data_IF_072042049018
#
_entry.id   IF_072042049018
#
_cell.length_a   1.000
_cell.length_b   1.000
_cell.length_c   1.000
_cell.angle_alpha   90.00
_cell.angle_beta   90.00
_cell.angle_gamma   90.00
#
_symmetry.space_group_name_H-M   'P 1'
#
loop_
_entity.id
_entity.type
_entity.pdbx_description
1 polymer ?
#
# COMPACT_ATOMS: atom_id res chain seq x y z
N UNK A 1 -35.30 22.59 43.34
CA UNK A 1 -33.32 23.19 43.97
C UNK A 1 -32.67 22.42 42.78
N UNK A 2 -32.15 23.28 41.97
CA UNK A 2 -30.94 22.90 40.91
C UNK A 2 -29.64 23.36 41.39
N UNK A 3 -29.18 22.31 42.08
CA UNK A 3 -27.31 22.59 42.18
C UNK A 3 -26.79 23.20 41.14
N UNK A 4 -26.86 25.13 41.04
CA UNK A 4 -25.85 25.28 40.17
C UNK A 4 -24.49 25.73 40.84
N UNK A 5 -23.78 24.46 41.09
CA UNK A 5 -22.45 24.56 40.93
C UNK A 5 -21.61 25.35 39.64
N UNK A 6 -21.11 26.59 39.69
CA UNK A 6 -20.46 26.70 38.53
C UNK A 6 -19.25 25.66 37.66
N UNK A 7 -19.16 25.15 36.54
CA UNK A 7 -18.17 24.21 36.03
C UNK A 7 -17.08 25.05 36.05
N UNK A 8 -16.09 24.39 36.72
CA UNK A 8 -14.88 24.35 36.64
C UNK A 8 -14.57 23.89 35.80
N UNK A 9 -13.67 24.13 34.56
CA UNK A 9 -12.99 23.47 33.04
C UNK A 9 -11.87 22.93 34.32
N UNK A 10 -11.88 21.36 34.67
CA UNK A 10 -10.91 20.18 34.91
C UNK A 10 -9.41 20.92 34.12
N UNK A 11 -8.44 21.45 34.70
CA UNK A 11 -7.22 21.46 33.49
C UNK A 11 -7.13 20.14 32.77
N UNK A 12 -6.69 20.39 31.75
CA UNK A 12 -6.58 19.07 31.04
C UNK A 12 -5.24 18.87 31.56
N UNK A 13 -5.35 17.35 32.03
CA UNK A 13 -4.45 16.58 32.14
C UNK A 13 -3.76 15.27 31.82
N UNK A 14 -2.99 15.52 30.73
CA UNK A 14 -2.49 14.51 29.70
C UNK A 14 -2.10 13.00 30.50
N UNK A 15 -1.76 13.22 32.37
CA UNK A 15 -1.87 11.72 32.90
C UNK A 15 -3.08 11.04 32.57
N UNK A 16 -4.05 11.39 32.63
CA UNK A 16 -5.53 10.97 32.81
C UNK A 16 -5.85 9.93 32.01
N UNK A 17 -5.53 10.56 29.89
CA UNK A 17 -5.89 9.74 29.19
C UNK A 17 -4.85 8.26 29.06
N UNK A 18 -3.52 8.78 29.66
CA UNK A 18 -3.07 8.19 29.29
C UNK A 18 -2.89 6.28 30.37
N UNK A 19 -3.08 7.01 31.29
CA UNK A 19 -3.49 5.42 32.29
C UNK A 19 -4.86 5.30 32.50
N UNK A 20 -5.76 5.55 31.56
CA UNK A 20 -7.31 5.34 31.83
C UNK A 20 -7.49 3.57 31.62
N UNK A 21 -8.46 3.27 32.67
CA UNK A 21 -8.78 1.75 33.00
C UNK A 21 -9.98 1.36 31.68
N UNK A 22 -9.99 0.50 30.77
CA UNK A 22 -11.37 -0.37 30.76
C UNK A 22 -12.29 -0.52 31.93
N UNK A 23 -13.30 -0.19 31.70
CA UNK A 23 -14.48 -1.00 32.72
C UNK A 23 -14.72 -2.44 31.95
N UNK A 24 -15.58 -3.07 32.46
CA UNK A 24 -16.32 -4.39 32.57
C UNK A 24 -16.97 -3.87 30.75
N UNK A 25 -17.86 -2.71 30.80
CA UNK A 25 -18.78 -2.15 29.52
C UNK A 25 -18.04 -2.19 28.33
N UNK A 26 -16.78 -2.10 28.77
CA UNK A 26 -15.70 -1.26 27.54
C UNK A 26 -15.27 -2.80 26.94
N UNK A 27 -15.29 -3.71 27.86
CA UNK A 27 -14.93 -4.93 27.48
C UNK A 27 -15.77 -5.66 26.74
N UNK A 28 -16.85 -5.37 27.57
CA UNK A 28 -18.09 -6.45 26.81
C UNK A 28 -18.43 -5.80 25.25
N UNK A 29 -18.51 -4.83 25.09
CA UNK A 29 -18.66 -3.67 23.69
C UNK A 29 -17.59 -4.14 23.02
N UNK A 30 -16.39 -3.77 23.02
CA UNK A 30 -15.44 -4.67 22.30
C UNK A 30 -15.44 -5.66 22.08
N UNK A 31 -15.69 -6.91 22.57
CA UNK A 31 -15.79 -8.24 22.35
C UNK A 31 -16.81 -8.15 21.42
N UNK A 32 -17.79 -7.43 21.79
CA UNK A 32 -19.20 -7.42 20.96
C UNK A 32 -18.70 -7.07 19.80
N UNK A 33 -18.46 -5.61 19.38
CA UNK A 33 -17.71 -5.54 17.98
C UNK A 33 -16.84 -6.17 17.15
N UNK A 34 -15.84 -6.79 17.96
CA UNK A 34 -14.86 -8.15 17.21
C UNK A 34 -15.83 -9.19 17.37
N UNK A 35 -16.80 -9.77 17.68
CA UNK A 35 -17.97 -10.72 17.72
C UNK A 35 -18.36 -10.62 16.05
N UNK A 36 -19.26 -9.51 16.04
CA UNK A 36 -19.80 -8.95 14.78
C UNK A 36 -18.74 -9.08 13.92
N UNK A 37 -18.04 -8.54 13.96
CA UNK A 37 -17.07 -8.22 12.50
C UNK A 37 -16.33 -9.82 12.49
N UNK A 38 -16.37 -10.54 13.40
CA UNK A 38 -15.48 -11.86 13.00
C UNK A 38 -17.13 -12.66 12.28
N UNK A 39 -18.60 -12.74 12.75
CA UNK A 39 -19.23 -13.37 11.46
C UNK A 39 -19.73 -12.66 10.36
N UNK A 40 -19.15 -11.16 10.27
CA UNK A 40 -19.00 -10.29 8.95
C UNK A 40 -17.80 -11.08 7.97
N UNK A 41 -16.76 -11.64 8.95
CA UNK A 41 -15.68 -12.15 8.17
C UNK A 41 -16.05 -14.06 7.45
N UNK A 42 -16.38 -14.24 8.62
CA UNK A 42 -16.92 -15.77 8.26
C UNK A 42 -17.82 -15.90 6.78
N UNK A 43 -19.29 -15.07 7.41
CA UNK A 43 -20.43 -15.36 6.15
C UNK A 43 -20.04 -14.68 5.28
N UNK A 44 -19.48 -13.35 4.69
CA UNK A 44 -19.40 -12.45 3.90
C UNK A 44 -17.69 -12.68 3.21
N UNK A 45 -16.71 -12.77 3.99
CA UNK A 45 -15.69 -12.70 3.35
C UNK A 45 -14.95 -14.54 2.97
N UNK A 46 -15.32 -15.47 3.63
CA UNK A 46 -15.12 -16.62 3.53
C UNK A 46 -13.44 -16.96 2.97
N UNK A 47 -13.78 -17.72 1.76
CA UNK A 47 -12.48 -17.90 0.60
C UNK A 47 -12.71 -17.36 -0.53
N UNK A 48 -11.47 -16.99 -1.07
CA UNK A 48 -11.46 -15.79 -2.38
C UNK A 48 -12.36 -16.68 -3.62
N UNK A 49 -13.07 -17.91 -3.64
CA UNK A 49 -13.59 -18.21 -4.45
C UNK A 49 -14.89 -17.72 -4.58
N UNK A 50 -15.51 -18.41 -3.50
CA UNK A 50 -17.03 -18.43 -2.81
C UNK A 50 -17.34 -17.12 -2.03
N UNK A 51 -16.30 -15.93 -1.85
CA UNK A 51 -16.61 -14.91 -0.75
C UNK A 51 -18.27 -14.08 -1.94
N UNK A 52 -19.08 -13.48 -0.77
CA UNK A 52 -19.93 -12.94 -1.64
C UNK A 52 -19.52 -11.50 -1.42
N UNK A 53 -18.93 -10.95 -0.50
CA UNK A 53 -17.74 -9.61 -0.07
C UNK A 53 -17.27 -9.07 -1.62
N UNK A 54 -15.94 -10.31 -1.44
CA UNK A 54 -15.09 -10.60 -2.77
C UNK A 54 -15.36 -10.56 -4.26
N UNK A 55 -16.57 -10.82 -4.52
CA UNK A 55 -17.29 -10.84 -5.45
C UNK A 55 -17.86 -9.14 -6.41
N UNK A 56 -18.06 -8.74 -4.89
CA UNK A 56 -18.19 -6.81 -4.81
C UNK A 56 -17.19 -6.96 -5.34
N UNK A 57 -16.24 -6.57 -4.59
CA UNK A 57 -14.95 -6.13 -4.63
C UNK A 57 -14.09 -6.40 -5.80
N UNK A 58 -14.14 -7.77 -6.30
CA UNK A 58 -13.66 -7.81 -8.05
C UNK A 58 -14.39 -6.56 -8.92
N UNK A 59 -15.62 -6.44 -8.89
CA UNK A 59 -16.47 -5.57 -9.48
C UNK A 59 -16.07 -4.03 -9.24
N UNK A 60 -15.59 -3.70 -8.00
CA UNK A 60 -14.95 -2.09 -7.74
C UNK A 60 -13.78 -2.05 -8.30
N UNK A 61 -12.26 -3.61 -8.58
CA UNK A 61 -11.36 -3.23 -9.38
C UNK A 61 -11.65 -3.18 -10.16
N UNK A 62 -11.93 -3.81 -11.04
CA UNK A 62 -13.24 -4.10 -13.15
C UNK A 62 -12.81 -2.58 -13.20
N UNK A 63 -14.20 -1.82 -12.33
CA UNK A 63 -14.60 -0.48 -12.26
C UNK A 63 -13.09 0.73 -11.84
N UNK A 64 -12.37 0.31 -11.24
CA UNK A 64 -11.50 0.89 -11.07
C UNK A 64 -9.77 0.95 -12.38
N UNK A 65 -10.00 -0.10 -13.25
CA UNK A 65 -8.57 -0.05 -13.76
C UNK A 65 -9.31 0.35 -15.02
N UNK A 66 -10.85 0.25 -15.32
CA UNK A 66 -11.25 0.91 -16.44
C UNK A 66 -11.06 2.20 -16.33
N UNK A 67 -11.76 2.65 -15.31
CA UNK A 67 -11.42 4.46 -14.97
C UNK A 67 -10.30 4.51 -15.29
N UNK A 68 -9.20 3.90 -14.77
CA UNK A 68 -7.78 4.83 -14.93
C UNK A 68 -7.26 4.24 -16.46
N UNK A 69 -7.64 3.63 -16.85
CA UNK A 69 -7.10 2.98 -18.26
C UNK A 69 -8.17 4.14 -19.44
N UNK A 70 -9.08 4.83 -19.04
CA UNK A 70 -9.81 5.81 -19.72
C UNK A 70 -9.20 6.66 -19.43
N UNK A 71 -9.05 7.51 -18.18
CA UNK A 71 -7.79 8.65 -18.18
C UNK A 71 -7.12 8.36 -19.19
N UNK A 72 -5.95 8.02 -17.86
CA UNK A 72 -4.60 7.57 -19.52
C UNK A 72 -4.86 7.93 -20.53
N UNK A 73 -5.80 7.27 -21.15
CA UNK A 73 -5.82 7.42 -22.81
C UNK A 73 -6.58 8.48 -23.05
N UNK A 74 -7.24 9.25 -22.25
CA UNK A 74 -7.73 10.84 -22.58
C UNK A 74 -6.29 12.02 -22.59
N UNK A 75 -5.28 11.34 -21.80
CA UNK A 75 -4.31 11.82 -21.76
C UNK A 75 -2.90 11.37 -21.97
N UNK A 76 -3.25 10.59 -23.15
CA UNK A 76 -2.69 9.56 -23.67
C UNK A 76 -1.92 10.38 -25.36
N UNK A 77 -0.72 11.24 -25.39
CA UNK A 77 -0.01 12.18 -26.42
C UNK A 77 0.27 10.91 -27.99
N UNK A 78 0.28 9.88 -27.29
CA UNK A 78 0.59 9.13 -28.47
C UNK A 78 0.04 8.75 -30.01
N UNK A 79 0.61 8.90 -31.29
CA UNK A 79 -0.23 8.78 -32.25
C UNK A 79 0.17 7.22 -32.69
N UNK A 80 1.00 6.61 -32.35
CA UNK A 80 0.95 5.22 -32.96
C UNK A 80 1.14 4.63 -31.58
N UNK A 81 0.46 3.28 -31.86
CA UNK A 81 0.64 2.17 -30.73
C UNK A 81 -0.65 2.55 -29.28
N UNK A 82 -1.45 3.79 -29.65
CA UNK A 82 -2.63 4.13 -28.96
C UNK A 82 -3.97 3.09 -29.51
N UNK A 83 -4.34 3.09 -29.11
CA UNK A 83 -5.67 2.56 -29.68
C UNK A 83 -6.71 3.49 -30.13
N UNK A 84 -7.77 3.13 -31.54
CA UNK A 84 -8.00 4.41 -31.92
C UNK A 84 -9.25 5.29 -31.67
N UNK A 85 -9.66 4.12 -30.77
CA UNK A 85 -10.99 4.65 -29.69
C UNK A 85 -10.89 3.96 -28.60
N UNK A 86 -11.72 5.01 -27.77
CA UNK A 86 -11.27 4.80 -26.44
C UNK A 86 -11.59 3.62 -25.84
N UNK A 87 -10.79 2.78 -24.98
CA UNK A 87 -11.27 1.17 -24.19
C UNK A 87 -12.27 1.23 -23.61
N UNK A 88 -13.30 0.11 -23.72
CA UNK A 88 -14.66 0.44 -22.94
C UNK A 88 -14.59 -1.26 -22.22
N UNK A 89 -14.35 -2.15 -23.13
CA UNK A 89 -14.46 -3.72 -22.68
C UNK A 89 -13.67 -3.61 -21.27
N UNK A 90 -13.21 -4.65 -20.14
CA UNK A 90 -12.32 -4.43 -19.64
C UNK A 90 -10.65 -5.39 -20.06
N UNK A 91 -11.27 -6.32 -20.96
CA UNK A 91 -9.56 -7.29 -21.74
C UNK A 91 -9.21 -5.65 -22.96
N UNK A 92 -10.16 -4.71 -23.23
CA UNK A 92 -9.45 -3.39 -24.06
C UNK A 92 -8.75 -2.42 -22.70
N UNK A 93 -9.27 -2.40 -21.46
CA UNK A 93 -8.78 -1.05 -20.69
C UNK A 93 -7.37 -2.05 -20.22
N UNK A 94 -7.13 -3.19 -19.80
CA UNK A 94 -6.06 -4.23 -19.40
C UNK A 94 -5.05 -3.76 -20.76
N UNK A 95 -5.36 -4.31 -21.67
CA UNK A 95 -4.67 -4.34 -23.07
C UNK A 95 -4.08 -2.93 -23.05
N UNK A 96 -4.86 -1.50 -23.15
CA UNK A 96 -4.07 -0.26 -23.37
C UNK A 96 -2.92 0.13 -22.00
N UNK A 97 -3.65 -0.72 -20.50
CA UNK A 97 -2.91 -0.29 -20.00
C UNK A 97 -1.51 -1.19 -20.05
N UNK A 98 -1.38 -2.41 -20.28
CA UNK A 98 -0.04 -3.59 -20.54
C UNK A 98 0.71 -2.51 -21.63
N UNK A 99 0.15 -1.81 -22.68
CA UNK A 99 0.99 -1.29 -23.79
C UNK A 99 1.15 0.48 -23.25
N UNK A 100 0.67 0.90 -22.45
CA UNK A 100 0.94 2.20 -22.15
C UNK A 100 1.74 2.21 -20.90
N UNK A 101 1.96 1.06 -19.94
CA UNK A 101 3.35 1.00 -19.20
C UNK A 101 3.99 0.16 -19.56
N UNK A 102 4.57 -0.55 -20.34
CA UNK A 102 5.28 -1.80 -20.80
C UNK A 102 6.21 -1.73 -19.51
N UNK A 103 6.77 -3.01 -19.26
CA UNK A 103 7.85 -3.54 -18.39
C UNK A 103 8.23 -4.57 -18.47
N UNK A 104 9.85 -5.07 -18.53
CA UNK A 104 10.42 -6.43 -18.77
C UNK A 104 10.37 -6.62 -17.87
N UNK A 105 10.04 -7.24 -16.62
CA UNK A 105 9.26 -8.37 -16.00
C UNK A 105 7.82 -8.97 -16.13
N UNK A 106 7.53 -8.79 -17.29
CA UNK A 106 6.05 -9.23 -17.26
C UNK A 106 6.10 -10.57 -17.78
N UNK A 107 7.04 -11.57 -17.60
CA UNK A 107 7.55 -12.86 -18.12
C UNK A 107 6.35 -13.67 -17.77
N UNK A 108 5.96 -14.41 -18.20
CA UNK A 108 4.68 -15.05 -17.78
C UNK A 108 5.09 -16.46 -17.49
N UNK A 109 6.16 -16.82 -18.09
CA UNK A 109 6.68 -18.50 -18.07
C UNK A 109 8.18 -18.48 -18.34
N UNK A 110 8.68 -19.06 -17.60
CA UNK A 110 10.38 -19.52 -17.45
C UNK A 110 10.83 -19.85 -18.78
N UNK A 111 9.86 -19.88 -19.78
CA UNK A 111 9.86 -20.17 -21.44
C UNK A 111 10.26 -18.91 -22.30
N UNK A 112 9.59 -17.54 -21.82
CA UNK A 112 9.56 -16.40 -22.00
C UNK A 112 10.57 -15.38 -21.55
N UNK A 113 11.99 -16.18 -20.52
CA UNK A 113 12.85 -16.00 -20.28
C UNK A 113 14.28 -16.42 -20.33
N UNK A 114 15.54 -16.04 -20.46
CA UNK A 114 16.80 -16.62 -21.08
C UNK A 114 17.15 -17.50 -19.56
N UNK A 115 17.28 -18.25 -19.42
CA UNK A 115 16.96 -19.55 -18.62
C UNK A 115 18.21 -20.89 -18.72
N UNK A 116 18.07 -21.80 -17.73
CA UNK A 116 18.30 -23.21 -17.92
C UNK A 116 16.89 -23.88 -17.60
N UNK A 117 16.95 -24.88 -18.39
CA UNK A 117 15.55 -25.70 -17.84
C UNK A 117 15.84 -25.99 -16.39
N UNK A 118 14.94 -26.25 -15.63
CA UNK A 118 14.33 -26.15 -14.32
C UNK A 118 14.56 -25.35 -13.17
N UNK A 119 15.09 -23.94 -13.50
CA UNK A 119 15.05 -22.65 -13.33
C UNK A 119 13.52 -22.08 -13.22
N UNK A 120 13.10 -21.33 -12.31
CA UNK A 120 11.46 -20.97 -12.49
C UNK A 120 10.49 -21.94 -13.24
N UNK A 121 11.01 -23.68 -12.87
CA UNK A 121 10.14 -24.19 -13.55
C UNK A 121 8.13 -24.39 -12.68
N UNK A 122 7.62 -23.62 -11.84
CA UNK A 122 6.63 -23.64 -10.99
C UNK A 122 6.11 -22.24 -11.87
N UNK A 123 6.35 -21.19 -12.44
CA UNK A 123 5.88 -19.83 -12.89
C UNK A 123 5.18 -20.71 -13.65
N UNK A 124 3.65 -20.11 -13.65
CA UNK A 124 2.71 -19.84 -14.76
C UNK A 124 1.95 -18.64 -14.91
N UNK A 125 0.78 -18.60 -15.55
CA UNK A 125 0.26 -17.25 -15.78
C UNK A 125 -0.35 -17.03 -14.09
N UNK A 126 -0.98 -17.85 -13.53
CA UNK A 126 -1.53 -18.53 -12.45
C UNK A 126 -0.76 -17.10 -11.23
N UNK A 127 0.57 -17.12 -11.09
CA UNK A 127 1.57 -17.25 -10.22
C UNK A 127 2.39 -16.35 -10.65
N UNK A 128 2.93 -15.80 -11.63
CA UNK A 128 4.42 -14.59 -12.15
C UNK A 128 4.26 -13.34 -11.16
N UNK A 129 2.88 -12.92 -11.52
CA UNK A 129 2.68 -11.28 -10.59
C UNK A 129 3.31 -11.70 -8.93
N UNK A 130 3.32 -12.88 -8.49
CA UNK A 130 4.14 -13.06 -6.99
C UNK A 130 5.34 -13.30 -7.52
N UNK A 131 5.66 -14.29 -8.32
CA UNK A 131 7.17 -15.02 -8.39
C UNK A 131 8.49 -13.73 -8.94
N UNK A 132 7.71 -12.82 -9.81
CA UNK A 132 8.21 -11.00 -10.54
C UNK A 132 8.19 -10.66 -9.22
N UNK A 133 9.19 -10.32 -8.33
CA UNK A 133 9.18 -9.22 -7.44
C UNK A 133 8.54 -7.82 -7.66
N UNK A 134 8.82 -7.20 -8.69
CA UNK A 134 7.72 -6.15 -9.26
C UNK A 134 6.65 -5.72 -9.25
N UNK A 135 5.69 -6.68 -9.24
CA UNK A 135 4.68 -7.15 -9.00
C UNK A 135 3.70 -6.66 -8.21
N UNK A 136 4.93 -6.80 -7.15
CA UNK A 136 4.04 -6.58 -5.55
C UNK A 136 3.77 -5.28 -5.32
N UNK A 137 2.90 -4.62 -4.80
CA UNK A 137 1.95 -3.20 -4.35
C UNK A 137 2.94 -2.70 -2.91
N UNK A 138 3.91 -2.60 -3.05
CA UNK A 138 4.75 -2.46 -1.50
C UNK A 138 6.35 -1.67 -1.75
N UNK A 139 7.23 -0.99 -1.37
CA UNK A 139 8.49 -0.38 -1.59
C UNK A 139 9.36 -1.65 -1.51
N UNK A 140 9.36 -2.90 -1.63
CA UNK A 140 9.95 -3.55 -2.15
C UNK A 140 10.05 -4.13 -3.42
N UNK A 141 8.45 -4.26 -3.89
CA UNK A 141 8.13 -4.30 -5.40
C UNK A 141 8.62 -2.99 -6.03
N UNK A 142 8.57 -2.11 -5.59
CA UNK A 142 9.07 -0.80 -6.02
C UNK A 142 10.48 -0.93 -6.52
N UNK A 143 11.42 -0.90 -5.48
CA UNK A 143 12.82 -0.67 -5.84
C UNK A 143 13.05 -1.87 -6.79
N UNK A 144 12.33 -2.90 -6.53
CA UNK A 144 12.82 -3.96 -7.82
C UNK A 144 12.20 -3.90 -9.15
N UNK A 145 11.17 -3.19 -9.22
CA UNK A 145 10.19 -2.39 -10.46
C UNK A 145 11.66 -1.02 -10.79
N UNK A 146 12.07 -0.27 -9.97
CA UNK A 146 12.90 0.49 -10.48
C UNK A 146 14.06 -0.18 -11.15
N UNK A 147 15.06 -0.97 -10.24
CA UNK A 147 16.21 -1.49 -10.42
C UNK A 147 16.17 -2.36 -11.92
N UNK A 148 14.74 -3.20 -12.39
CA UNK A 148 14.84 -4.20 -13.41
C UNK A 148 14.38 -3.16 -14.64
N UNK A 149 13.63 -2.16 -14.59
CA UNK A 149 13.38 -0.94 -15.46
C UNK A 149 15.04 -0.68 -15.77
N UNK A 150 16.14 -0.62 -14.61
CA UNK A 150 16.99 0.41 -15.02
C UNK A 150 18.20 -0.55 -15.87
N UNK A 151 17.61 -1.87 -15.51
CA UNK A 151 19.08 -2.95 -15.83
C UNK A 151 18.75 -4.09 -16.90
N UNK A 152 17.35 -3.79 -17.15
CA UNK A 152 16.43 -4.34 -18.72
C UNK A 152 16.45 -6.01 -17.96
N UNK A 153 16.69 -6.53 -16.72
CA UNK A 153 16.50 -7.87 -16.23
C UNK A 153 14.96 -8.03 -15.28
N UNK A 154 14.77 -9.21 -14.96
CA UNK A 154 13.71 -9.16 -14.22
C UNK A 154 13.59 -10.18 -13.28
N UNK A 155 13.53 -9.49 -11.54
CA UNK A 155 13.98 -9.96 -10.45
C UNK A 155 13.30 -11.02 -10.42
N UNK A 156 13.67 -11.95 -9.88
CA UNK A 156 12.57 -13.53 -9.38
C UNK A 156 12.63 -14.05 -7.64
N UNK A 157 12.07 -14.82 -7.13
CA UNK A 157 12.51 -15.71 -6.18
C UNK A 157 11.83 -17.45 -6.89
N UNK A 158 13.03 -18.00 -6.87
CA UNK A 158 13.08 -19.61 -7.03
C UNK A 158 13.82 -20.44 -5.78
N UNK A 159 12.94 -21.02 -5.02
CA UNK A 159 13.34 -22.04 -4.27
C UNK A 159 14.13 -21.26 -2.62
N UNK A 160 13.44 -20.06 -2.45
CA UNK A 160 13.99 -19.68 -1.53
C UNK A 160 15.16 -18.35 -1.68
N UNK A 161 15.63 -18.44 -3.48
CA UNK A 161 16.65 -17.17 -3.79
C UNK A 161 16.37 -16.75 -4.68
N UNK A 162 16.93 -15.08 -4.60
CA UNK A 162 16.85 -14.17 -5.35
C UNK A 162 17.43 -14.70 -6.96
N UNK A 163 17.18 -14.53 -8.05
CA UNK A 163 17.53 -14.51 -9.19
C UNK A 163 17.28 -13.81 -10.47
N UNK A 164 18.00 -12.96 -11.00
CA UNK A 164 17.88 -12.21 -12.10
C UNK A 164 18.15 -12.98 -13.54
N UNK A 165 16.47 -12.41 -14.32
CA UNK A 165 16.78 -13.20 -15.63
C UNK A 165 16.36 -11.88 -16.86
N UNK A 166 17.13 -12.44 -18.04
CA UNK A 166 16.57 -11.25 -18.93
C UNK A 166 15.60 -11.89 -19.85
N UNK A 167 14.81 -11.42 -19.68
CA UNK A 167 13.52 -11.71 -21.19
C UNK A 167 14.00 -11.78 -22.25
N UNK A 168 13.41 -13.17 -23.31
CA UNK A 168 13.89 -13.59 -23.95
C UNK A 168 13.00 -12.28 -25.14
N UNK A 169 11.89 -11.80 -25.31
CA UNK A 169 11.32 -10.70 -25.57
C UNK A 169 11.42 -9.50 -24.89
N UNK A 170 12.39 -8.54 -25.46
CA UNK A 170 11.63 -7.20 -25.14
C UNK A 170 10.68 -6.95 -25.83
N UNK A 171 9.91 -5.99 -25.42
CA UNK A 171 8.68 -5.07 -25.99
C UNK A 171 10.04 -4.20 -26.99
N UNK A 172 9.27 -4.10 -28.42
CA UNK A 172 9.29 -3.02 -29.19
C UNK A 172 8.69 -2.06 -28.73
N UNK A 173 7.87 -1.99 -27.74
CA UNK A 173 7.16 -0.56 -27.42
C UNK A 173 8.95 0.15 -26.29
N UNK A 174 8.83 1.74 -26.54
CA UNK A 174 9.71 2.08 -25.69
C UNK A 174 9.34 2.43 -24.39
N UNK A 175 9.99 1.58 -23.40
CA UNK A 175 10.09 2.03 -22.05
C UNK A 175 11.39 1.96 -21.48
N UNK A 176 12.36 2.79 -21.09
CA UNK A 176 13.51 2.56 -20.37
C UNK A 176 13.76 3.88 -19.58
N UNK A 177 12.89 4.33 -18.74
CA UNK A 177 12.82 5.72 -18.23
C UNK A 177 13.47 6.73 -18.94
N UNK A 178 11.79 7.11 -19.41
CA UNK A 178 12.25 8.63 -19.79
C UNK A 178 12.58 9.80 -19.03
N UNK A 179 13.48 10.17 -19.13
CA UNK A 179 14.43 11.42 -18.85
C UNK A 179 15.58 11.50 -18.85
N UNK A 180 16.11 12.84 -18.88
CA UNK A 180 17.24 13.38 -19.25
C UNK A 180 18.17 13.45 -17.88
N UNK A 181 17.43 12.81 -16.90
CA UNK A 181 17.91 13.42 -15.42
C UNK A 181 17.61 12.21 -14.69
N UNK A 182 18.67 11.61 -13.11
CA UNK A 182 18.10 10.82 -12.45
C UNK A 182 16.55 10.95 -12.23
N UNK A 183 16.37 11.95 -10.90
CA UNK A 183 15.25 12.62 -10.58
C UNK A 183 14.15 12.36 -12.08
N UNK A 184 14.15 12.70 -13.02
CA UNK A 184 13.37 11.99 -13.54
C UNK A 184 13.03 11.05 -14.31
N UNK A 185 13.96 10.28 -14.48
CA UNK A 185 14.35 8.92 -14.51
C UNK A 185 13.49 7.85 -13.70
N UNK A 186 13.93 8.55 -12.32
CA UNK A 186 13.33 7.74 -11.65
C UNK A 186 11.35 7.78 -10.96
N UNK A 187 11.19 9.48 -11.08
CA UNK A 187 9.64 9.51 -11.10
C UNK A 187 9.13 8.80 -12.79
N UNK A 188 9.51 8.58 -13.65
CA UNK A 188 8.80 7.38 -14.89
C UNK A 188 8.97 6.24 -14.88
N UNK A 189 10.17 5.63 -14.15
CA UNK A 189 9.95 4.67 -13.34
C UNK A 189 8.94 3.90 -12.21
N UNK A 190 8.97 4.64 -11.30
CA UNK A 190 7.16 5.11 -10.62
C UNK A 190 6.47 5.19 -11.15
N UNK A 191 5.72 5.84 -12.00
CA UNK A 191 4.60 5.93 -12.85
C UNK A 191 4.57 4.88 -13.94
N UNK A 192 5.46 4.26 -14.45
CA UNK A 192 5.49 3.20 -15.07
C UNK A 192 4.59 1.98 -14.44
N UNK A 193 5.48 1.80 -13.13
CA UNK A 193 5.24 0.72 -11.59
C UNK A 193 3.71 0.85 -11.78
N UNK A 194 3.30 2.49 -11.33
CA UNK A 194 2.04 2.29 -10.85
C UNK A 194 1.45 1.73 -12.35
N UNK A 195 1.01 2.47 -12.96
CA UNK A 195 0.49 2.34 -14.55
C UNK A 195 0.22 0.38 -14.42
N UNK A 196 1.18 0.03 -14.82
CA UNK A 196 1.60 -1.75 -15.10
C UNK A 196 0.98 -2.14 -13.77
N UNK A 197 0.96 -2.27 -12.34
CA UNK A 197 0.38 -2.99 -11.80
C UNK A 197 -1.40 -2.81 -11.57
N UNK A 198 -2.07 -1.16 -12.09
CA UNK A 198 -3.21 -1.31 -12.54
C UNK A 198 -3.81 -2.13 -13.85
N UNK A 199 -3.37 -2.50 -14.60
CA UNK A 199 -3.29 -3.92 -15.45
C UNK A 199 -3.80 -5.31 -14.39
N UNK A 200 -2.68 -5.17 -14.04
CA UNK A 200 -2.39 -6.95 -13.29
C UNK A 200 -3.52 -6.76 -11.61
N UNK A 201 -3.61 -5.73 -11.39
CA UNK A 201 -4.73 -6.16 -10.19
C UNK A 201 -6.34 -6.97 -11.10
N UNK A 202 -6.51 -6.57 -11.66
CA UNK A 202 -7.63 -7.50 -12.64
C UNK A 202 -7.05 -8.50 -13.44
N UNK A 203 -6.38 -9.20 -13.48
CA UNK A 203 -5.24 -10.05 -14.42
C UNK A 203 -5.30 -9.73 -16.00
N UNK A 204 -4.87 -10.76 -16.73
CA UNK A 204 -4.65 -10.10 -18.14
C UNK A 204 -5.82 -10.13 -18.68
N UNK A 205 -5.76 -9.61 -20.01
CA UNK A 205 -6.28 -9.10 -21.39
C UNK A 205 -7.01 -10.78 -21.56
N UNK A 206 -6.28 -12.06 -21.50
CA UNK A 206 -6.79 -13.27 -22.22
C UNK A 206 -7.35 -14.35 -21.56
N UNK A 207 -7.34 -13.70 -19.70
CA UNK A 207 -8.57 -13.98 -18.87
C UNK A 207 -9.58 -13.27 -18.66
N UNK A 208 -10.09 -12.09 -19.23
CA UNK A 208 -11.12 -11.04 -19.19
C UNK A 208 -11.53 -10.79 -20.28
N UNK A 209 -11.22 -11.98 -21.54
CA UNK A 209 -11.99 -11.71 -22.87
C UNK A 209 -13.73 -12.08 -22.73
N UNK A 210 -14.75 -11.00 -23.36
CA UNK A 210 -15.96 -11.80 -23.39
C UNK A 210 -16.41 -13.04 -23.55
N UNK A 211 -16.96 -13.59 -22.99
CA UNK A 211 -17.18 -15.19 -22.58
C UNK A 211 -16.40 -16.10 -21.72
N UNK A 212 -14.92 -15.58 -21.60
CA UNK A 212 -14.43 -16.24 -20.28
C UNK A 212 -15.08 -15.73 -18.69
N UNK A 213 -15.12 -16.98 -18.13
CA UNK A 213 -15.42 -16.78 -17.19
C UNK A 213 -14.23 -16.09 -15.64
N UNK A 214 -12.98 -16.27 -15.96
CA UNK A 214 -11.97 -16.42 -14.88
C UNK A 214 -11.67 -14.97 -14.16
N UNK A 215 -11.55 -15.13 -12.89
CA UNK A 215 -11.15 -14.10 -11.98
C UNK A 215 -9.97 -13.03 -12.59
N UNK A 216 -9.49 -14.20 -13.44
CA UNK A 216 -7.30 -13.53 -13.54
C UNK A 216 -6.65 -13.60 -12.28
N UNK A 217 -5.44 -13.89 -12.47
CA UNK A 217 -4.50 -13.67 -11.52
C UNK A 217 -4.42 -12.32 -10.95
N UNK A 218 -4.67 -11.58 -9.80
CA UNK A 218 -4.23 -10.24 -9.35
C UNK A 218 -3.15 -10.41 -9.28
N UNK A 219 -2.31 -8.86 -8.45
CA UNK A 219 -1.47 -8.91 -7.92
C UNK A 219 -1.26 -9.23 -6.25
N UNK A 220 0.18 -9.49 -6.16
CA UNK A 220 -0.18 -9.90 -4.57
C UNK A 220 -0.30 -8.95 -3.29
N UNK A 221 -1.16 -9.48 -2.33
CA UNK A 221 -0.90 -8.09 -1.10
C UNK A 221 0.15 -7.70 -1.41
N UNK A 222 0.81 -6.43 -0.28
CA UNK A 222 1.75 -6.08 0.13
C UNK A 222 2.92 -6.75 0.94
N UNK A 223 3.78 -6.71 0.89
CA UNK A 223 4.83 -8.05 1.60
C UNK A 223 4.04 -9.17 1.76
N UNK A 224 3.46 -10.10 0.65
CA UNK A 224 3.16 -11.31 0.52
C UNK A 224 4.24 -12.02 0.00
N UNK A 225 5.07 -11.68 -1.63
CA UNK A 225 6.43 -11.61 -1.91
C UNK A 225 7.82 -12.03 -0.93
N UNK A 226 7.07 -11.73 0.52
CA UNK A 226 8.30 -12.46 0.92
C UNK A 226 8.31 -13.75 1.60
N UNK A 227 6.91 -14.06 1.59
CA UNK A 227 6.93 -16.11 1.37
C UNK A 227 7.56 -16.52 0.68
N UNK A 228 8.16 -15.94 -0.39
CA UNK A 228 8.90 -16.78 -1.15
C UNK A 228 10.18 -17.10 -0.88
N UNK A 229 10.66 -16.46 0.14
CA UNK A 229 12.14 -16.72 1.13
C UNK A 229 11.74 -17.51 1.66
N UNK A 230 10.61 -18.35 2.45
CA UNK A 230 10.20 -19.10 3.72
C UNK A 230 10.34 -20.41 2.74
N UNK A 231 11.27 -20.85 1.75
CA UNK A 231 11.78 -22.26 1.85
C UNK A 231 12.16 -23.23 2.37
N UNK A 232 11.37 -23.70 3.50
CA UNK A 232 11.53 -24.42 4.85
C UNK A 232 10.34 -25.20 5.15
N UNK A 233 10.24 -25.83 5.80
CA UNK A 233 9.51 -27.09 5.97
C UNK A 233 8.81 -28.43 5.31
N UNK A 234 8.30 -29.12 5.73
CA UNK A 234 7.68 -30.86 4.84
C UNK A 234 6.86 -30.71 5.04
N UNK A 235 5.08 -30.08 4.64
CA UNK A 235 4.13 -30.17 4.70
C UNK A 235 3.51 -30.98 3.27
N UNK A 236 2.88 -32.41 3.52
CA UNK A 236 2.56 -32.96 2.52
C UNK A 236 3.74 -32.96 0.80
N UNK A 237 4.83 -32.89 1.68
CA UNK A 237 5.75 -32.69 0.52
C UNK A 237 6.02 -31.15 -0.20
N UNK A 238 5.40 -30.24 0.57
CA UNK A 238 5.76 -29.07 0.35
C UNK A 238 6.51 -27.99 1.14
N UNK A 239 6.79 -27.11 0.69
CA UNK A 239 7.51 -26.44 1.80
C UNK A 239 6.85 -24.97 1.74
N UNK A 240 6.75 -24.51 3.19
CA UNK A 240 5.89 -23.22 3.19
C UNK A 240 5.94 -21.98 1.96
N UNK A 241 7.16 -22.00 1.46
CA UNK A 241 6.63 -21.32 0.30
C UNK A 241 5.84 -21.77 -0.88
N UNK A 242 5.53 -22.77 -0.63
CA UNK A 242 5.04 -23.63 -2.06
C UNK A 242 3.26 -23.33 -1.42
N UNK A 243 3.04 -23.51 -0.20
CA UNK A 243 1.68 -23.43 0.00
C UNK A 243 1.31 -22.02 -0.10
N UNK A 244 2.18 -21.22 0.26
CA UNK A 244 1.54 -19.52 -0.40
C UNK A 244 1.97 -19.04 -1.71
N UNK A 245 2.59 -20.09 -2.37
CA UNK A 245 2.43 -19.92 -3.49
C UNK A 245 1.10 -20.55 -4.51
N UNK A 246 0.24 -21.54 -3.54
CA UNK A 246 -0.69 -22.13 -3.73
C UNK A 246 -2.21 -21.38 -3.72
N UNK A 247 -1.75 -21.24 -2.23
CA UNK A 247 -2.68 -20.23 -1.81
C UNK A 247 -3.09 -18.57 -2.51
N UNK A 248 -1.84 -18.34 -2.93
CA UNK A 248 -1.90 -16.65 -3.55
C UNK A 248 -3.15 -17.54 -5.27
N UNK A 249 -2.61 -18.83 -5.97
CA UNK A 249 -3.11 -19.19 -7.14
C UNK A 249 -4.87 -19.31 -6.88
N UNK A 250 -4.94 -19.87 -5.51
CA UNK A 250 -6.59 -20.12 -5.35
C UNK A 250 -7.47 -18.11 -5.22
N UNK A 251 -6.63 -17.34 -5.23
CA UNK A 251 -7.33 -16.00 -5.46
C UNK A 251 -7.05 -15.28 -4.25
N UNK A 252 -6.07 -15.53 -3.41
CA UNK A 252 -5.47 -14.79 -2.25
C UNK A 252 -4.48 -13.60 -2.41
N UNK A 253 -5.36 -12.67 -3.13
CA UNK A 253 -4.52 -11.65 -4.10
C UNK A 253 -5.13 -9.81 -2.83
N UNK A 254 -4.91 -9.00 -3.36
CA UNK A 254 -4.96 -7.40 -3.38
C UNK A 254 -6.25 -7.44 -3.07
N UNK A 255 -7.29 -8.09 -4.36
CA UNK A 255 -8.52 -7.67 -3.52
C UNK A 255 -9.68 -8.42 -2.79
N UNK A 256 -8.69 -9.59 -2.51
CA UNK A 256 -9.26 -10.55 -1.58
C UNK A 256 -8.59 -10.04 -0.10
N UNK A 257 -7.40 -9.26 0.11
CA UNK A 257 -6.67 -7.98 0.76
C UNK A 257 -7.74 -7.36 1.01
N UNK A 258 -8.01 -6.66 0.18
CA UNK A 258 -9.47 -5.34 0.51
C UNK A 258 -10.84 -5.83 1.11
N UNK A 259 -11.02 -7.47 0.78
CA UNK A 259 -12.17 -8.01 1.04
C UNK A 259 -11.99 -8.28 2.78
N UNK A 260 -10.75 -8.71 2.92
CA UNK A 260 -10.59 -9.17 4.42
C UNK A 260 -10.21 -7.96 5.41
N UNK A 261 -10.20 -6.59 4.57
CA UNK A 261 -10.00 -5.01 5.63
C UNK A 261 -11.22 -4.99 5.68
N UNK A 262 -12.64 -5.30 5.31
CA UNK A 262 -13.80 -4.96 5.65
C UNK A 262 -14.08 -5.03 6.89
N UNK A 263 -14.48 -6.54 7.74
CA UNK A 263 -14.59 -6.23 9.00
C UNK A 263 -13.83 -5.73 10.14
N UNK A 264 -12.71 -5.68 9.78
CA UNK A 264 -11.54 -5.16 10.68
C UNK A 264 -12.09 -3.53 10.48
N UNK A 265 -11.54 -2.94 9.45
CA UNK A 265 -12.30 -1.70 9.64
C UNK A 265 -13.31 -1.13 10.34
N UNK A 266 -14.85 -1.82 10.08
CA UNK A 266 -15.98 -2.26 10.76
C UNK A 266 -16.17 -1.81 11.92
N UNK A 267 -15.13 -3.40 12.47
CA UNK A 267 -14.72 -3.13 14.29
C UNK A 267 -14.21 -1.60 15.15
N UNK A 268 -13.15 -1.27 14.13
CA UNK A 268 -12.31 -0.24 13.97
C UNK A 268 -13.48 0.74 14.58
N UNK A 269 -14.06 1.35 13.32
CA UNK A 269 -15.01 2.22 14.01
C UNK A 269 -16.42 2.22 14.95
N UNK A 270 -16.85 0.81 14.78
CA UNK A 270 -17.93 0.61 15.68
C UNK A 270 -17.49 1.02 16.72
N UNK A 271 -16.27 -0.18 17.38
CA UNK A 271 -15.72 0.68 18.91
C UNK A 271 -15.31 1.77 19.11
N UNK A 272 -14.64 2.68 18.12
CA UNK A 272 -14.52 4.22 18.33
C UNK A 272 -15.51 4.57 18.25
N UNK A 273 -17.13 4.88 17.88
CA UNK A 273 -17.70 5.65 17.71
C UNK A 273 -18.62 5.08 18.93
N UNK A 274 -19.04 4.13 19.53
CA UNK A 274 -19.43 3.83 20.58
C UNK A 274 -18.37 3.98 21.94
N UNK A 275 -17.19 3.92 22.05
CA UNK A 275 -16.43 4.76 22.93
C UNK A 275 -16.71 6.09 23.20
N UNK A 276 -16.52 6.69 21.68
CA UNK A 276 -17.13 8.29 21.82
C UNK A 276 -18.36 8.82 22.69
N UNK A 277 -19.26 7.67 22.21
CA UNK A 277 -20.83 8.29 23.17
C UNK A 277 -20.78 7.49 24.09
N UNK A 278 -19.77 7.15 24.78
CA UNK A 278 -19.21 6.43 26.03
C UNK A 278 -18.99 7.54 26.60
N UNK A 279 -17.88 8.38 26.34
CA UNK A 279 -16.52 9.57 26.79
C UNK A 279 -17.83 10.85 27.54
N UNK A 280 -18.29 11.19 25.85
CA UNK A 280 -19.47 11.82 26.15
C UNK A 280 -20.84 11.88 27.21
N UNK A 281 -21.06 11.16 27.06
CA UNK A 281 -22.45 11.14 27.45
C UNK A 281 -22.36 10.28 29.48
N UNK A 282 -21.80 9.12 29.32
CA UNK A 282 -22.15 8.47 30.22
C UNK A 282 -20.24 9.02 31.34
N UNK A 283 -18.98 8.99 30.78
CA UNK A 283 -18.29 9.59 31.54
C UNK A 283 -18.54 11.30 31.54
N UNK A 284 -18.97 12.02 31.02
CA UNK A 284 -19.03 13.65 30.78
C UNK A 284 -17.79 14.21 30.74
N UNK A 285 -17.18 13.58 29.65
CA UNK A 285 -16.30 14.27 29.26
C UNK A 285 -16.68 15.15 28.30
N UNK A 286 -15.52 16.27 27.54
CA UNK A 286 -15.56 17.05 26.51
C UNK A 286 -15.34 16.68 25.18
N UNK A 287 -15.83 17.38 24.04
CA UNK A 287 -15.50 16.43 23.12
C UNK A 287 -14.59 16.74 22.60
N UNK A 288 -13.52 17.70 22.98
CA UNK A 288 -11.93 17.64 22.51
C UNK A 288 -11.24 16.11 23.66
N UNK A 289 -11.65 15.79 24.76
CA UNK A 289 -11.42 14.44 25.34
C UNK A 289 -12.21 13.53 25.20
N UNK A 290 -12.79 13.15 23.93
CA UNK A 290 -13.72 12.37 23.33
C UNK A 290 -13.31 11.82 22.22
N UNK A 291 -12.17 12.44 21.59
CA UNK A 291 -11.67 12.50 20.31
C UNK A 291 -10.81 11.43 19.95
N UNK A 292 -11.39 10.09 19.13
CA UNK A 292 -10.37 8.69 19.18
C UNK A 292 -9.07 8.98 18.55
N UNK A 293 -8.84 9.17 19.69
CA UNK A 293 -7.06 9.44 19.28
C UNK A 293 -5.90 7.86 19.79
N UNK A 294 -4.83 7.53 19.07
CA UNK A 294 -4.21 6.66 19.80
C UNK A 294 -3.97 6.96 21.47
N UNK A 295 -3.67 8.35 21.74
CA UNK A 295 -3.00 8.42 22.97
C UNK A 295 -3.77 8.22 24.46
N UNK A 296 -5.58 7.98 23.90
CA UNK A 296 -6.25 6.91 24.89
C UNK A 296 -5.99 5.19 25.36
N UNK A 297 -5.76 5.40 26.44
CA UNK A 297 -5.14 3.72 26.88
C UNK A 297 -6.52 3.09 26.79
N UNK A 298 -7.51 3.18 27.44
CA UNK A 298 -8.71 2.40 27.41
C UNK A 298 -9.29 1.54 26.14
N UNK A 299 -9.25 2.82 24.60
CA UNK A 299 -9.39 2.92 23.63
C UNK A 299 -8.28 1.67 23.02
N UNK A 300 -7.01 2.17 22.97
CA UNK A 300 -6.34 1.00 22.63
C UNK A 300 -6.24 -0.35 23.16
N UNK A 301 -6.83 -0.37 24.32
CA UNK A 301 -7.29 -1.91 24.93
C UNK A 301 -8.83 -2.49 24.42
N UNK A 302 -9.27 -1.56 24.21
CA UNK A 302 -11.09 -2.09 23.37
C UNK A 302 -10.45 -2.32 22.05
N UNK A 303 -9.80 -1.80 21.50
CA UNK A 303 -9.08 -2.45 20.05
C UNK A 303 -8.47 -3.58 20.33
N UNK A 304 -7.79 -3.42 20.98
CA UNK A 304 -6.93 -5.27 20.88
C UNK A 304 -7.66 -6.44 21.19
N UNK A 305 -8.77 -5.89 22.38
CA UNK A 305 -9.70 -6.99 22.57
C UNK A 305 -10.64 -7.03 21.79
N UNK A 306 -11.40 -6.58 20.76
CA UNK A 306 -11.95 -6.50 19.95
C UNK A 306 -11.49 -7.02 18.39
N UNK A 307 -10.43 -6.38 18.15
CA UNK A 307 -9.47 -7.44 17.37
C UNK A 307 -8.96 -9.09 17.57
N UNK A 308 -8.87 -8.91 18.46
CA UNK A 308 -8.70 -10.38 19.05
C UNK A 308 -9.86 -11.24 19.01
N UNK A 309 -11.02 -10.96 19.75
CA UNK A 309 -12.37 -11.47 19.19
C UNK A 309 -12.51 -11.73 17.96
N UNK A 310 -12.30 -10.90 16.98
CA UNK A 310 -12.43 -11.21 15.82
C UNK A 310 -11.67 -12.08 15.14
N UNK A 311 -10.73 -11.86 15.44
CA UNK A 311 -9.36 -13.16 14.92
C UNK A 311 -9.72 -14.49 15.45
N UNK A 312 -10.17 -14.98 17.14
CA UNK A 312 -10.45 -16.21 17.64
C UNK A 312 -11.70 -16.41 16.46
N UNK A 313 -12.50 -15.81 16.10
CA UNK A 313 -14.13 -16.16 15.46
C UNK A 313 -13.19 -16.94 13.89
N UNK A 314 -12.82 -16.15 13.21
CA UNK A 314 -11.80 -16.02 12.23
C UNK A 314 -10.96 -17.34 11.82
N UNK A 315 -9.96 -17.88 13.39
CA UNK A 315 -9.25 -18.32 13.17
C UNK A 315 -9.82 -19.99 13.37
N UNK A 316 -10.98 -20.22 14.56
CA UNK A 316 -11.88 -21.03 14.93
C UNK A 316 -12.45 -21.70 13.36
N UNK A 317 -13.03 -20.89 12.77
CA UNK A 317 -13.83 -20.88 11.15
C UNK A 317 -12.31 -21.70 10.22
N UNK A 318 -11.43 -20.78 9.76
CA UNK A 318 -10.22 -21.25 9.20
C UNK A 318 -9.83 -22.98 9.52
N UNK A 319 -9.88 -22.80 10.83
CA UNK A 319 -9.60 -24.48 11.06
C UNK A 319 -10.16 -25.24 10.92
N UNK A 320 -11.58 -25.12 10.64
CA UNK A 320 -13.14 -26.34 10.82
C UNK A 320 -13.16 -26.25 8.95
N UNK A 321 -12.82 -25.26 8.16
CA UNK A 321 -12.45 -25.10 6.98
C UNK A 321 -11.20 -25.62 6.26
N UNK A 322 -10.10 -26.26 7.26
CA UNK A 322 -9.05 -26.85 7.12
C UNK A 322 -9.23 -28.41 7.37
N UNK A 323 -9.82 -28.73 8.27
CA UNK A 323 -10.31 -30.39 8.58
C UNK A 323 -11.12 -30.87 7.38
N UNK A 324 -10.62 -31.72 6.93
CA UNK A 324 -11.42 -32.42 5.37
C UNK A 324 -11.53 -33.79 5.88
N UNK A 325 -11.71 -34.27 4.95
CA UNK A 325 -12.10 -35.93 4.78
C UNK A 325 -10.39 -36.68 4.35
N UNK A 326 -10.19 -37.33 5.38
CA UNK A 326 -8.73 -37.86 4.80
C UNK A 326 -7.48 -36.88 5.76
N UNK A 327 -7.70 -35.95 6.62
CA UNK A 327 -6.79 -35.17 7.60
C UNK A 327 -6.57 -33.06 7.56
N UNK A 328 -5.43 -32.50 7.64
CA UNK A 328 -5.22 -30.74 7.80
C UNK A 328 -5.15 -30.89 6.26
N UNK A 329 -6.30 -29.77 5.57
CA UNK A 329 -5.69 -28.69 4.63
C UNK A 329 -5.13 -27.94 4.58
N UNK A 330 -3.89 -27.72 4.60
CA UNK A 330 -3.29 -26.02 5.12
C UNK A 330 -3.31 -25.18 4.26
N UNK A 331 -4.35 -25.24 2.96
CA UNK A 331 -4.18 -24.31 1.69
C UNK A 331 -5.69 -24.10 1.98
N UNK A 332 -6.81 -24.73 2.12
CA UNK A 332 -7.72 -24.43 2.64
C UNK A 332 -8.04 -23.72 3.75
N UNK A 333 -7.43 -23.96 4.95
CA UNK A 333 -7.03 -23.09 6.18
C UNK A 333 -6.47 -21.44 5.60
N UNK A 334 -5.57 -21.59 4.96
CA UNK A 334 -5.05 -20.10 4.73
C UNK A 334 -6.01 -19.51 4.16
N UNK A 335 -6.83 -20.01 2.96
CA UNK A 335 -7.26 -19.35 2.24
C UNK A 335 -8.84 -18.58 2.91
N UNK A 336 -9.24 -19.49 3.97
CA UNK A 336 -10.14 -18.61 4.80
C UNK A 336 -10.34 -18.01 5.94
N UNK A 337 -8.85 -17.73 6.34
CA UNK A 337 -7.82 -17.03 7.26
C UNK A 337 -7.81 -15.80 7.24
N UNK A 338 -8.07 -14.68 7.88
CA UNK A 338 -8.28 -13.08 7.57
C UNK A 338 -6.82 -12.74 8.09
N UNK A 339 -5.99 -12.64 6.96
CA UNK A 339 -4.54 -12.20 7.43
C UNK A 339 -4.09 -10.63 7.14
N UNK A 340 -5.14 -9.88 6.96
CA UNK A 340 -5.33 -8.47 7.94
C UNK A 340 -5.67 -8.12 9.15
N UNK A 341 -6.65 -8.80 9.59
CA UNK A 341 -7.37 -8.88 10.94
C UNK A 341 -6.10 -9.64 12.03
N UNK A 342 -5.25 -10.91 11.63
CA UNK A 342 -4.34 -11.24 12.16
C UNK A 342 -2.76 -9.99 12.22
N UNK A 343 -2.66 -9.07 11.15
CA UNK A 343 -1.63 -8.81 10.91
C UNK A 343 -1.97 -7.35 11.90
N UNK A 344 -3.25 -7.00 11.78
CA UNK A 344 -3.89 -5.84 12.83
C UNK A 344 -3.76 -6.30 14.05
N UNK A 345 -3.93 -7.11 14.65
CA UNK A 345 -3.92 -7.62 15.67
C UNK A 345 -2.23 -7.22 16.29
N UNK A 346 -1.63 -8.61 15.59
CA UNK A 346 -0.17 -8.26 16.12
C UNK A 346 0.54 -6.70 16.13
N UNK A 347 0.03 -6.06 14.96
CA UNK A 347 0.09 -4.21 14.93
C UNK A 347 -0.12 -3.56 15.99
N UNK A 348 -1.14 -4.11 16.63
CA UNK A 348 -2.06 -3.67 18.08
C UNK A 348 -1.05 -3.89 19.10
N UNK A 349 -1.02 -5.37 19.08
CA UNK A 349 -0.09 -5.91 20.31
C UNK A 349 0.95 -5.24 20.63
N UNK A 350 1.80 -5.11 19.44
CA UNK A 350 3.25 -4.89 19.51
C UNK A 350 3.60 -2.95 19.81
N UNK A 351 2.64 -3.01 19.49
CA UNK A 351 2.23 -0.84 19.34
C UNK A 351 2.12 -0.65 20.44
N UNK A 352 1.36 -1.35 21.76
CA UNK A 352 1.16 -1.71 23.18
C UNK A 352 2.41 -1.82 23.44
N UNK A 353 2.85 -2.77 23.17
CA UNK A 353 3.94 -3.30 24.29
C UNK A 353 5.05 -2.30 24.03
N UNK A 354 5.13 -1.84 22.99
CA UNK A 354 6.40 -0.50 22.71
C UNK A 354 5.93 0.83 24.04
N UNK A 355 4.86 1.14 23.70
CA UNK A 355 4.08 2.08 24.86
C UNK A 355 5.00 1.86 26.30
N UNK A 356 4.12 0.47 26.77
CA UNK A 356 4.47 0.02 28.20
C UNK A 356 5.84 -0.34 28.38
N UNK A 357 6.55 -0.70 27.17
CA UNK A 357 8.03 -1.59 27.81
C UNK A 357 8.95 -0.72 27.22
N UNK A 358 8.70 -0.10 26.07
CA UNK A 358 9.90 0.50 25.23
C UNK A 358 10.42 1.54 26.11
N UNK A 359 10.34 2.35 27.08
CA UNK A 359 11.08 3.38 27.76
C UNK A 359 12.14 1.97 28.68
N UNK A 360 11.21 1.00 29.26
CA UNK A 360 12.22 0.26 29.92
C UNK A 360 13.39 -0.40 28.99
N UNK A 361 12.55 -1.14 28.07
CA UNK A 361 13.72 -1.67 27.15
C UNK A 361 14.68 -0.93 26.74
N UNK A 362 14.63 0.06 26.10
CA UNK A 362 15.71 1.58 26.27
C UNK A 362 16.33 1.51 27.03
N UNK A 363 16.31 1.80 28.08
CA UNK A 363 16.89 2.01 29.79
C UNK A 363 18.11 0.29 29.48
N UNK A 364 17.20 -0.56 29.16
CA UNK A 364 17.96 -2.00 29.64
C UNK A 364 18.91 -2.30 28.64
N UNK A 365 18.79 -1.39 27.37
CA UNK A 365 20.02 -1.43 25.84
C UNK A 365 20.84 -0.60 26.13
N UNK A 366 20.13 0.49 26.79
CA UNK A 366 21.69 1.13 26.89
C UNK A 366 22.36 1.03 28.05
N UNK A 367 21.86 0.52 29.29
CA UNK A 367 22.71 -0.39 29.98
C UNK A 367 23.56 -1.19 29.70
N UNK A 368 22.66 -2.37 28.76
CA UNK A 368 23.41 -2.77 27.83
C UNK A 368 24.60 -2.29 27.07
N UNK A 369 24.82 -1.39 26.39
CA UNK A 369 25.37 -0.90 25.70
C UNK A 369 26.51 0.08 26.22
N UNK A 370 25.98 0.45 27.35
CA UNK A 370 26.97 0.93 27.89
C UNK A 370 28.09 0.13 28.94
N UNK A 371 27.59 -0.84 29.11
CA UNK A 371 28.23 -1.96 29.97
C UNK A 371 29.52 -2.48 29.09
N UNK A 372 29.02 -2.93 27.75
CA UNK A 372 29.51 -3.50 26.69
C UNK A 372 30.39 -2.58 26.23
N UNK A 373 30.33 -1.53 26.01
CA UNK A 373 31.34 -0.32 25.37
C UNK A 373 32.25 0.19 26.97
N UNK A 374 32.12 -0.14 27.70
CA UNK A 374 32.66 -0.19 29.21
C UNK A 374 33.46 -1.28 29.12
N UNK A 375 32.76 -2.57 28.84
CA UNK A 375 33.99 -3.75 28.96
C UNK A 375 35.03 -3.94 27.59
N UNK A 376 34.76 -3.13 26.59
CA UNK A 376 35.58 -3.62 24.87
C UNK A 376 36.30 -2.14 25.20
N UNK A 377 36.55 -1.53 25.55
CA UNK A 377 37.06 -0.25 24.61
C UNK A 377 38.44 0.03 25.59
N UNK A 378 39.55 0.49 24.49
CA UNK A 378 40.62 1.58 25.29
C UNK A 378 39.83 2.89 24.73
N UNK A 379 40.56 4.23 25.43
CA UNK A 379 40.07 5.46 25.48
C UNK A 379 40.07 5.24 23.85
N UNK A 380 40.53 5.17 23.06
CA UNK A 380 40.96 6.04 21.47
C UNK A 380 39.79 5.19 20.85
N UNK A 381 39.43 4.30 20.71
CA UNK A 381 37.95 3.15 20.32
C UNK A 381 36.56 3.83 20.72
N UNK A 382 36.74 4.51 22.27
CA UNK A 382 35.74 5.33 22.77
C UNK A 382 35.46 6.71 22.00
N UNK A 383 36.52 7.54 21.82
CA UNK A 383 36.52 8.60 21.21
C UNK A 383 36.22 8.38 19.57
N UNK A 384 36.36 7.51 19.17
CA UNK A 384 35.76 7.20 17.75
C UNK A 384 34.61 6.65 17.37
N UNK A 385 33.79 6.25 18.18
CA UNK A 385 32.59 6.01 18.35
C UNK A 385 31.69 6.96 18.64
N UNK A 386 32.15 7.80 19.43
CA UNK A 386 31.41 8.79 19.83
C UNK A 386 31.65 9.96 18.73
N UNK A 387 32.48 10.07 18.33
CA UNK A 387 32.85 10.89 16.80
C UNK A 387 32.04 10.21 15.62
N UNK A 388 31.79 9.17 15.22
CA UNK A 388 30.83 8.38 14.59
C UNK A 388 29.30 8.67 14.78
N UNK A 389 28.91 8.58 16.30
CA UNK A 389 27.43 8.72 16.08
C UNK A 389 26.98 10.41 16.46
N UNK A 390 28.26 11.56 16.55
CA UNK A 390 27.88 12.81 16.30
C UNK A 390 28.01 12.84 15.02
N UNK A 391 28.59 12.39 14.19
CA UNK A 391 28.24 12.47 12.60
C UNK A 391 27.46 11.82 12.05
N UNK A 392 26.85 10.95 12.34
CA UNK A 392 25.47 10.44 12.11
C UNK A 392 24.03 11.60 12.48
N UNK A 393 24.27 12.36 13.75
CA UNK A 393 23.60 13.10 14.72
C UNK A 393 23.27 14.38 13.46
N UNK A 394 24.55 14.88 12.98
CA UNK A 394 24.88 16.29 12.20
C UNK A 394 24.32 16.23 10.93
N UNK A 395 24.46 14.39 10.12
CA UNK A 395 23.58 14.07 8.96
C UNK A 395 22.24 13.97 9.15
N UNK A 396 21.94 13.47 10.15
CA UNK A 396 20.18 13.37 10.25
C UNK A 396 19.74 14.49 10.32
N UNK A 397 20.73 15.93 10.94
CA UNK A 397 19.91 17.20 11.18
C UNK A 397 19.56 17.67 9.75
N UNK A 398 20.89 17.46 8.98
CA UNK A 398 21.23 18.42 7.89
C UNK A 398 20.11 17.95 6.94
N UNK A 399 19.70 16.39 6.69
CA UNK A 399 18.80 15.89 5.90
C UNK A 399 17.48 16.47 6.34
N UNK A 400 17.32 16.34 7.58
CA UNK A 400 15.73 17.02 7.85
C UNK A 400 15.84 19.36 7.50
N UNK A 401 16.61 19.16 7.84
CA UNK A 401 16.53 20.62 7.33
C UNK A 401 16.61 20.69 5.46
N UNK A 402 17.24 19.63 4.66
CA UNK A 402 17.32 19.99 3.50
C UNK A 402 15.72 19.20 3.02
N UNK A 403 14.99 17.92 3.36
CA UNK A 403 13.87 18.25 3.32
C UNK A 403 12.95 18.99 3.97
N UNK A 404 12.98 19.40 4.55
CA UNK A 404 12.28 21.03 4.93
C UNK A 404 12.40 21.78 4.03
N UNK A 405 13.10 22.18 3.44
CA UNK A 405 13.80 23.27 2.10
C UNK A 405 12.64 22.72 1.43
N UNK A 406 13.11 21.09 0.85
CA UNK A 406 12.49 20.70 -0.68
C UNK A 406 11.06 20.44 -0.23
N UNK A 407 10.84 20.18 0.95
CA UNK A 407 9.10 20.17 0.53
C UNK A 407 8.54 21.93 0.54
N UNK A 408 9.13 22.45 1.70
CA UNK A 408 8.67 24.54 1.35
C UNK A 408 8.77 24.42 -0.16
N UNK A 409 9.52 24.39 -1.05
CA UNK A 409 10.05 24.63 -2.66
C UNK A 409 8.95 24.04 -3.18
N UNK A 410 8.80 22.85 -2.94
CA UNK A 410 7.81 21.85 -3.79
C UNK A 410 6.28 22.79 -3.58
N UNK A 411 5.81 22.51 -2.17
CA UNK A 411 5.36 23.41 -1.36
C UNK A 411 4.20 24.77 -2.72
N UNK A 412 5.61 25.44 -2.57
CA UNK A 412 5.13 26.86 -2.92
C UNK A 412 5.17 26.44 -4.69
N UNK A 413 5.89 25.70 -5.21
CA UNK A 413 5.88 25.86 -6.54
C UNK A 413 4.43 25.21 -7.10
N UNK A 414 3.90 24.34 -6.15
CA UNK A 414 2.40 23.54 -6.56
C UNK A 414 1.24 24.71 -6.13
N UNK A 415 1.62 25.32 -5.54
CA UNK A 415 0.48 26.72 -4.94
C UNK A 415 0.52 28.22 -5.72
N UNK A 416 1.63 27.95 -6.64
CA UNK A 416 1.70 29.51 -7.33
C UNK A 416 1.05 28.37 -8.94
N UNK A 417 1.86 27.22 -9.13
CA UNK A 417 1.01 26.52 -10.61
C UNK A 417 -0.43 26.39 -10.45
N UNK A 418 -1.25 26.10 -9.13
CA UNK A 418 -2.30 26.01 -8.69
C UNK A 418 -3.23 27.29 -8.86
N UNK A 419 -2.65 28.40 -8.29
CA UNK A 419 -3.50 29.37 -8.65
C UNK A 419 -3.40 29.89 -9.77
N UNK A 420 -2.43 30.01 -10.82
CA UNK A 420 -2.11 30.21 -11.90
C UNK A 420 -2.94 29.57 -12.81
N UNK A 421 -2.97 28.26 -12.88
CA UNK A 421 -4.33 27.03 -13.46
C UNK A 421 -5.67 27.57 -12.68
N UNK A 422 -6.26 27.56 -12.14
CA UNK A 422 -7.31 28.46 -11.40
C UNK A 422 -7.71 29.74 -12.17
N UNK A 423 -6.72 30.37 -12.23
CA UNK A 423 -7.25 31.67 -12.51
C UNK A 423 -7.09 31.62 -14.43
N UNK A 424 -6.46 31.10 -14.96
CA UNK A 424 -6.25 30.33 -16.34
C UNK A 424 -7.66 30.25 -16.85
N UNK A 425 -8.56 29.15 -15.94
CA UNK A 425 -9.67 28.74 -16.17
C UNK A 425 -11.10 29.31 -15.59
N UNK A 426 -10.83 30.35 -14.99
CA UNK A 426 -12.12 31.13 -14.07
C UNK A 426 -12.68 32.31 -15.44
N UNK A 427 -14.17 31.80 -15.31
CA UNK A 427 -15.11 32.01 -16.24
C UNK A 427 -15.11 33.26 -15.99
N UNK A 428 -15.39 33.83 -14.81
CA UNK A 428 -15.34 35.01 -14.00
C UNK A 428 -14.36 36.06 -14.70
N UNK A 429 -13.05 35.56 -14.87
CA UNK A 429 -11.95 36.64 -15.16
C UNK A 429 -12.42 37.28 -16.34
N UNK A 430 -11.48 38.30 -16.67
CA UNK A 430 -11.08 38.96 -18.06
C UNK A 430 -10.38 37.41 -19.13
N UNK A 431 -11.13 38.06 -19.93
CA UNK A 431 -10.73 37.11 -21.63
C UNK A 431 -8.62 37.43 -21.66
N UNK A 432 -8.37 38.79 -21.51
CA UNK A 432 -6.73 39.46 -21.00
C UNK A 432 -6.53 38.92 -19.68
N UNK A 433 -7.07 38.78 -18.75
CA UNK A 433 -6.46 38.31 -17.48
C UNK A 433 -6.58 36.90 -17.69
N UNK A 434 -7.02 35.97 -18.15
CA UNK A 434 -6.89 34.92 -18.40
C UNK A 434 -5.57 34.17 -19.07
N UNK A 435 -5.76 35.29 -20.41
CA UNK A 435 -4.21 35.11 -21.26
C UNK A 435 -2.92 35.02 -20.61
N UNK A 436 -3.42 36.23 -19.37
CA UNK A 436 -1.90 36.56 -18.52
C UNK A 436 -1.68 35.21 -17.98
N UNK A 437 -2.42 35.16 -17.44
CA UNK A 437 -2.45 33.67 -16.18
C UNK A 437 -1.61 32.36 -16.90
N UNK A 438 -2.39 32.03 -18.40
CA UNK A 438 -2.33 31.19 -18.95
C UNK A 438 -0.56 31.60 -19.27
N UNK A 439 -0.06 32.68 -19.99
CA UNK A 439 1.32 32.88 -19.76
C UNK A 439 2.43 32.58 -19.09
N UNK A 440 2.02 32.97 -17.82
CA UNK A 440 2.64 32.88 -16.81
C UNK A 440 2.54 31.36 -15.81
N UNK A 441 1.48 30.69 -16.19
CA UNK A 441 1.53 29.28 -16.06
C UNK A 441 2.66 28.22 -16.84
N UNK A 442 2.81 28.56 -18.17
CA UNK A 442 3.33 28.28 -18.94
C UNK A 442 4.75 28.65 -18.55
N UNK A 443 5.23 29.33 -18.39
CA UNK A 443 6.31 30.18 -17.93
C UNK A 443 6.85 28.99 -16.55
N UNK A 444 6.22 28.97 -15.66
CA UNK A 444 6.26 28.06 -14.33
C UNK A 444 6.62 26.54 -14.58
N UNK A 445 5.48 26.48 -15.86
CA UNK A 445 5.30 24.94 -16.66
C UNK A 445 6.80 24.23 -17.14
N UNK A 446 7.57 24.88 -17.13
CA UNK A 446 9.38 25.33 -17.72
C UNK A 446 8.85 25.40 -19.07
N UNK A 447 7.77 25.99 -19.53
CA UNK A 447 7.64 25.92 -21.22
C UNK A 447 8.54 27.10 -22.30
N UNK A 448 9.84 26.28 -23.02
CA UNK A 448 9.86 27.17 -23.52
C UNK A 448 9.47 28.63 -24.41
N UNK A 449 10.17 29.85 -24.23
CA UNK A 449 9.44 30.83 -24.34
C UNK A 449 9.33 31.37 -25.98
N UNK A 450 9.98 30.88 -26.23
CA UNK A 450 9.58 30.81 -28.31
C UNK A 450 8.41 29.90 -28.22
N UNK A 451 8.12 28.99 -27.60
CA UNK A 451 6.13 28.46 -27.55
C UNK A 451 5.29 29.38 -27.04
N UNK A 452 5.66 29.98 -26.26
CA UNK A 452 4.22 30.85 -25.37
C UNK A 452 3.96 31.60 -26.25
N UNK A 453 2.72 31.91 -26.63
CA UNK A 453 2.20 32.91 -27.44
C UNK A 453 1.54 33.82 -26.39
N UNK A 454 2.62 34.99 -26.83
CA UNK A 454 2.08 35.89 -25.94
C UNK A 454 0.64 37.46 -26.25
N UNK A 455 1.06 37.21 -27.57
CA UNK A 455 0.19 38.12 -28.58
C UNK A 455 -0.89 37.63 -29.62
N UNK A 456 -2.13 38.41 -29.88
CA UNK A 456 -2.63 37.48 -31.13
C UNK A 456 -1.93 37.76 -32.64
N UNK A 457 -1.08 38.59 -32.66
CA UNK A 457 -0.18 38.59 -34.05
C UNK A 457 0.23 37.15 -33.89
N UNK A 458 0.68 36.55 -32.68
CA UNK A 458 1.78 35.62 -33.13
C UNK A 458 1.23 34.16 -32.49
N UNK A 459 -0.47 34.30 -32.32
CA UNK A 459 -1.28 32.99 -32.74
C UNK A 459 -1.46 33.28 -34.12
N UNK A 460 -1.31 34.47 -34.90
CA UNK A 460 -2.02 34.50 -36.58
C UNK A 460 -0.74 33.87 -37.17
N UNK A 461 0.49 33.89 -36.72
CA UNK A 461 1.87 34.14 -37.27
C UNK A 461 1.92 32.10 -36.70
N UNK A 462 1.51 31.76 -35.88
CA UNK A 462 1.76 30.43 -35.76
C UNK A 462 0.52 29.40 -36.81
N UNK A 463 -0.49 29.74 -36.95
CA UNK A 463 -1.96 29.37 -37.47
C UNK A 463 -1.83 29.53 -39.21
N UNK A 464 -0.56 30.76 -39.75
CA UNK A 464 -0.14 30.70 -41.41
C UNK A 464 0.78 29.98 -41.36
#
# INVERSE_FOLDING_TARGET
>A
MIDNEPYIPTSLDINDWQTAKCDKYDFMIAAFCGGVAGLIDVFFVGDPLTSKLGKSMDKVADGFTKKAAQMFWIKDPRQSGKPKKMPQTLEQCISYLEQAFPVNYDARYSKDLMVKDGVLARMRPSNHHLMSLAHSPDPIGLIFSIIDQFMGYATFIDNGKLIHVIPKKTSGAIPYLQGTTLPSMLFCGFVNWIGHLMSDLVGSSSTRKEGKTGRGAGIPMPFYELFLFCDFGNIDGKTFSNIMVKVFEEGYDTRFATTMAIPVIMEELMIKVIWVVRQKYIRKKSWNQSYPTKDHTDLRIMLIVGNSTLCIIDGADSALHGIVDGGFNIVSFVCHLNIVGWMRLITLVLSELKIRYGPVLDLVIREFIDNSMAAVKTPAEKKLIYDFNQRLEEYQDQLDILFIEYTQIIEKEYQELYFELKETFDDNNTSQGRAEHSITLAEISGVEKSRIVVSRQQVDEFFS
#
